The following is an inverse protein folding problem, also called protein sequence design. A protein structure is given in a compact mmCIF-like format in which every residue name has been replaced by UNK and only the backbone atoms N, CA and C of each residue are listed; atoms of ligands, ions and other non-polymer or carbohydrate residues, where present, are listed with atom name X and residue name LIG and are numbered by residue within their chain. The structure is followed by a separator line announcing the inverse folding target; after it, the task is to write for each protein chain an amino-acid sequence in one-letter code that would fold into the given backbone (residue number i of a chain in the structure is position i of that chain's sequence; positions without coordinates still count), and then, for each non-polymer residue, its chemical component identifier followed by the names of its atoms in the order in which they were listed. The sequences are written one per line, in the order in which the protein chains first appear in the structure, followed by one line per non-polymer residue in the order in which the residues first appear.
data_IF_988618398793
#
_entry.id   IF_988618398793
#
_cell.length_a   1.000
_cell.length_b   1.000
_cell.length_c   1.000
_cell.angle_alpha   90.00
_cell.angle_beta   90.00
_cell.angle_gamma   90.00
#
_symmetry.space_group_name_H-M   'P 1'
#
loop_
_entity.id
_entity.type
_entity.pdbx_description
1 polymer ?
#
# COMPACT_ATOMS: atom_id res chain seq x y z
N UNK A 1 4.61 -24.38 -7.58
CA UNK A 1 3.81 -23.68 -6.30
C UNK A 1 1.88 -24.32 -6.28
N UNK A 2 1.44 -24.40 -5.22
CA UNK A 2 0.19 -24.63 -5.96
C UNK A 2 -0.96 -23.89 -6.82
N UNK A 3 -1.66 -24.77 -7.52
CA UNK A 3 -2.34 -23.45 -8.29
C UNK A 3 -3.38 -22.75 -7.33
N UNK A 4 -3.84 -22.85 -6.79
CA UNK A 4 -5.16 -21.64 -5.99
C UNK A 4 -3.58 -20.68 -5.56
N UNK A 5 -2.45 -20.90 -4.50
CA UNK A 5 -1.40 -20.16 -5.16
C UNK A 5 -1.00 -19.14 -5.97
N UNK A 6 -0.97 -19.55 -6.66
CA UNK A 6 -1.11 -18.64 -8.50
C UNK A 6 -1.67 -17.89 -8.69
N UNK A 7 -3.07 -18.25 -8.47
CA UNK A 7 -4.51 -17.27 -8.60
C UNK A 7 -4.27 -16.33 -7.50
N UNK A 8 -3.88 -16.39 -6.15
CA UNK A 8 -4.21 -15.36 -5.39
C UNK A 8 -3.06 -14.69 -5.49
N UNK A 9 -1.97 -15.17 -5.88
CA UNK A 9 -0.82 -14.01 -6.03
C UNK A 9 -0.44 -13.06 -7.19
N UNK A 10 -1.27 -13.69 -8.40
CA UNK A 10 -1.68 -12.60 -9.29
C UNK A 10 -2.74 -12.11 -8.97
N UNK A 11 -3.40 -12.11 -8.26
CA UNK A 11 -4.53 -11.03 -7.79
C UNK A 11 -3.52 -9.66 -6.62
N UNK A 12 -2.68 -10.62 -6.07
CA UNK A 12 -1.97 -9.20 -5.38
C UNK A 12 -1.40 -8.30 -6.39
N UNK A 13 -0.75 -9.06 -7.39
CA UNK A 13 0.17 -8.87 -8.63
C UNK A 13 -0.56 -7.24 -9.04
N UNK A 14 -1.71 -7.83 -9.45
CA UNK A 14 -2.76 -6.53 -9.89
C UNK A 14 -2.74 -5.65 -9.45
N UNK A 15 -3.73 -5.87 -8.08
CA UNK A 15 -3.75 -4.92 -7.21
C UNK A 15 -2.55 -3.71 -6.60
N UNK A 16 -1.22 -4.18 -6.59
CA UNK A 16 0.07 -3.75 -6.37
C UNK A 16 -0.19 -3.10 -8.06
N UNK A 17 -0.01 -3.38 -9.05
CA UNK A 17 -0.12 -2.52 -10.23
C UNK A 17 -0.74 -1.64 -10.20
N UNK A 18 -2.40 -1.91 -9.57
CA UNK A 18 -3.14 -0.66 -9.82
C UNK A 18 -3.46 0.20 -8.91
N UNK A 19 -2.75 0.45 -7.60
CA UNK A 19 -2.27 1.10 -7.11
C UNK A 19 -0.81 2.13 -7.07
N UNK A 20 0.13 1.38 -7.33
CA UNK A 20 1.26 2.35 -7.77
C UNK A 20 1.53 2.66 -9.02
N UNK A 21 0.59 1.92 -10.14
CA UNK A 21 1.07 2.53 -11.29
C UNK A 21 0.88 3.95 -11.45
N UNK A 22 -0.12 4.43 -10.74
CA UNK A 22 -0.99 5.89 -10.97
C UNK A 22 -0.05 6.95 -10.94
N UNK A 23 0.65 6.76 -9.72
CA UNK A 23 1.84 7.49 -9.27
C UNK A 23 2.85 7.74 -9.95
N UNK A 24 3.57 6.64 -11.24
CA UNK A 24 4.17 6.54 -12.11
C UNK A 24 3.92 7.57 -13.35
N UNK A 25 3.23 7.30 -13.48
CA UNK A 25 2.59 7.63 -14.74
C UNK A 25 1.44 9.08 -15.05
N UNK A 26 1.53 10.00 -13.30
CA UNK A 26 0.72 11.06 -13.00
C UNK A 26 0.70 12.37 -13.99
N UNK A 27 1.55 12.58 -14.71
CA UNK A 27 2.25 13.40 -15.93
C UNK A 27 1.36 13.38 -17.54
N UNK A 28 1.44 11.76 -17.70
CA UNK A 28 0.79 11.43 -18.75
C UNK A 28 -0.79 11.56 -18.76
N UNK A 29 -1.28 11.04 -17.51
CA UNK A 29 -2.84 10.96 -17.59
C UNK A 29 -3.58 12.54 -17.17
N UNK A 30 -2.56 13.39 -16.51
CA UNK A 30 -3.09 14.84 -16.07
C UNK A 30 -2.97 15.37 -17.63
N UNK A 31 -1.45 14.83 -18.32
CA UNK A 31 -1.48 15.57 -19.58
C UNK A 31 -3.15 15.27 -20.53
N UNK A 32 -3.07 14.19 -20.60
CA UNK A 32 -3.84 13.57 -21.42
C UNK A 32 -5.84 14.10 -21.04
N UNK A 33 -6.07 14.13 -20.43
CA UNK A 33 -7.28 14.25 -19.11
C UNK A 33 -7.87 16.10 -18.93
N UNK A 34 -6.63 16.96 -19.32
CA UNK A 34 -6.15 18.28 -19.45
C UNK A 34 -7.00 18.93 -18.20
N UNK A 35 -6.49 18.09 -16.67
CA UNK A 35 -6.68 17.91 -15.60
C UNK A 35 -5.12 18.84 -14.86
N UNK A 36 -4.82 19.68 -14.01
CA UNK A 36 -3.73 20.23 -13.12
C UNK A 36 -3.19 18.67 -12.59
N UNK A 37 -1.82 19.09 -12.32
CA UNK A 37 -0.97 18.05 -11.83
C UNK A 37 -1.45 17.09 -10.06
N UNK A 38 -1.92 18.37 -9.51
CA UNK A 38 -2.59 18.10 -8.29
C UNK A 38 -4.18 17.26 -8.56
N UNK A 39 -5.02 17.86 -9.58
CA UNK A 39 -5.98 17.24 -9.71
C UNK A 39 -6.00 16.15 -9.99
N UNK A 40 -4.89 15.56 -10.94
CA UNK A 40 -4.50 14.35 -11.08
C UNK A 40 -3.80 12.94 -9.78
N UNK A 41 -3.39 14.00 -8.41
CA UNK A 41 -3.09 13.28 -7.40
C UNK A 41 -4.26 12.61 -6.68
N UNK A 42 -5.75 13.37 -6.87
CA UNK A 42 -6.78 13.04 -6.32
C UNK A 42 -7.59 11.36 -7.05
N UNK A 43 -6.68 11.35 -8.28
CA UNK A 43 -7.24 9.94 -8.34
C UNK A 43 -6.53 8.45 -7.89
N UNK A 44 -5.28 8.80 -7.35
CA UNK A 44 -4.28 8.45 -6.33
C UNK A 44 -5.53 8.44 -4.91
N UNK A 45 -5.71 9.76 -4.49
CA UNK A 45 -6.76 9.66 -2.93
C UNK A 45 -8.41 8.50 -3.16
N UNK A 46 -8.60 8.81 -4.21
CA UNK A 46 -9.63 7.95 -4.76
C UNK A 46 -9.51 6.82 -4.30
N UNK A 47 -8.53 6.20 -5.11
CA UNK A 47 -8.50 4.55 -5.01
C UNK A 47 -8.51 4.16 -3.19
N UNK A 48 -6.91 4.67 -2.77
CA UNK A 48 -7.04 4.84 -1.60
C UNK A 48 -8.34 4.90 -0.91
N UNK A 49 -8.94 5.99 -0.92
CA UNK A 49 -10.46 6.26 -0.04
C UNK A 49 -11.42 4.86 -0.46
N UNK A 50 -11.45 4.37 -1.51
CA UNK A 50 -11.87 3.15 -1.99
C UNK A 50 -11.52 2.14 -1.03
N UNK A 51 -10.41 1.86 -1.01
CA UNK A 51 -9.69 0.44 0.02
C UNK A 51 -10.04 0.84 0.55
N UNK A 52 -10.24 2.29 1.67
CA UNK A 52 -10.74 2.30 3.64
C UNK A 52 -12.40 1.84 2.75
N UNK A 53 -13.08 2.11 2.38
CA UNK A 53 -14.19 2.08 2.30
C UNK A 53 -14.55 0.77 1.69
N UNK A 54 -14.30 0.28 1.27
CA UNK A 54 -14.18 -1.25 0.59
C UNK A 54 -13.83 -2.43 1.86
N UNK A 55 -13.09 -2.11 2.41
CA UNK A 55 -12.36 -2.80 3.64
C UNK A 55 -13.67 -2.68 4.55
N UNK A 56 -14.31 -1.77 5.38
CA UNK A 56 -15.34 -1.47 6.20
C UNK A 56 -16.84 -2.43 5.57
N UNK A 57 -16.97 -2.17 4.05
CA UNK A 57 -18.16 -2.83 3.82
C UNK A 57 -18.15 -4.40 3.60
N UNK A 58 -16.60 -5.05 3.40
CA UNK A 58 -16.26 -6.54 3.64
C UNK A 58 -16.91 -6.87 4.69
N UNK A 59 -16.47 -6.18 5.98
CA UNK A 59 -16.91 -6.34 7.32
C UNK A 59 -18.39 -6.94 7.45
N UNK A 60 -19.12 -5.88 6.46
CA UNK A 60 -20.52 -5.75 6.85
C UNK A 60 -21.30 -6.66 6.04
N UNK A 61 -20.60 -7.36 4.72
CA UNK A 61 -21.31 -7.86 3.58
C UNK A 61 -20.51 -9.17 3.36
N UNK A 62 -19.79 -9.84 4.32
CA UNK A 62 -18.98 -10.72 3.90
C UNK A 62 -19.42 -11.99 5.11
N UNK A 63 -20.31 -11.61 5.78
CA UNK A 63 -20.47 -12.64 7.13
C UNK A 63 -21.54 -14.02 6.30
N UNK A 64 -21.96 -13.99 5.19
CA UNK A 64 -23.50 -14.89 4.54
C UNK A 64 -22.70 -15.27 3.60
N UNK A 65 -21.61 -15.34 3.27
CA UNK A 65 -21.09 -15.56 1.39
C UNK A 65 -20.19 -16.71 1.86
N UNK A 66 -19.94 -17.81 1.16
CA UNK A 66 -19.19 -18.65 0.80
C UNK A 66 -17.39 -18.47 0.53
N UNK A 67 -16.28 -18.17 1.10
CA UNK A 67 -14.84 -17.59 0.57
C UNK A 67 -14.89 -17.47 -0.91
N UNK A 68 -15.18 -18.24 -1.06
CA UNK A 68 -14.71 -18.82 -3.14
C UNK A 68 -16.00 -17.86 -3.77
N UNK A 69 -16.99 -17.33 -3.74
CA UNK A 69 -17.96 -16.97 -3.78
C UNK A 69 -17.55 -15.19 -3.89
N UNK A 70 -17.04 -15.03 -2.15
CA UNK A 70 -16.75 -13.84 -1.79
C UNK A 70 -15.19 -13.26 -2.82
N UNK A 71 -14.11 -14.11 -2.73
CA UNK A 71 -12.99 -14.18 -3.67
C UNK A 71 -13.85 -13.33 -5.25
N UNK A 72 -14.79 -13.84 -5.73
CA UNK A 72 -14.99 -14.17 -7.41
C UNK A 72 -15.71 -12.70 -7.44
N UNK A 73 -16.65 -12.22 -6.14
CA UNK A 73 -16.97 -11.05 -6.66
C UNK A 73 -16.04 -9.53 -6.28
N UNK A 74 -15.02 -9.96 -5.33
CA UNK A 74 -13.79 -8.96 -5.16
C UNK A 74 -13.12 -8.89 -6.43
N UNK A 75 -12.85 -9.79 -6.80
CA UNK A 75 -11.75 -10.13 -8.72
C UNK A 75 -12.78 -9.63 -9.40
N UNK A 76 -14.53 -9.61 -9.74
CA UNK A 76 -15.47 -9.06 -10.61
C UNK A 76 -14.89 -7.56 -10.35
N UNK A 77 -15.04 -6.90 -9.26
CA UNK A 77 -15.13 -5.60 -8.99
C UNK A 77 -13.20 -5.29 -9.22
N UNK A 78 -12.16 -5.73 -8.78
CA UNK A 78 -10.93 -6.05 -9.94
C UNK A 78 -10.84 -5.22 -10.95
N UNK A 79 -11.92 -6.21 -11.75
CA UNK A 79 -12.03 -6.34 -13.16
C UNK A 79 -12.55 -4.86 -13.82
N UNK A 80 -13.78 -4.94 -13.27
CA UNK A 80 -14.58 -4.15 -13.16
C UNK A 80 -14.00 -2.37 -13.31
N UNK A 81 -13.58 -2.41 -12.19
CA UNK A 81 -12.72 -0.66 -11.98
C UNK A 81 -11.64 -0.84 -12.72
N UNK A 82 -11.28 -1.55 -12.66
CA UNK A 82 -9.88 -1.40 -13.77
C UNK A 82 -9.95 -0.89 -15.58
N UNK A 83 -11.28 -1.88 -15.62
CA UNK A 83 -11.62 -1.63 -16.93
C UNK A 83 -12.05 -0.02 -17.04
N UNK A 84 -13.08 0.64 -16.13
CA UNK A 84 -13.82 1.69 -15.97
C UNK A 84 -12.76 2.86 -16.10
N UNK A 85 -11.53 2.50 -15.47
CA UNK A 85 -10.30 3.48 -15.56
C UNK A 85 -9.53 3.51 -16.83
N UNK A 86 -9.35 2.09 -17.77
CA UNK A 86 -9.31 2.55 -19.13
C UNK A 86 -10.61 3.53 -20.13
N UNK A 87 -11.39 3.13 -19.82
CA UNK A 87 -12.50 4.33 -20.51
C UNK A 87 -12.70 5.95 -19.88
N UNK A 88 -11.62 5.75 -18.93
CA UNK A 88 -12.31 6.90 -18.54
C UNK A 88 -11.55 8.02 -19.27
N UNK A 89 -12.39 9.66 -19.56
CA UNK A 89 -12.33 10.11 -20.42
C UNK A 89 -12.19 11.57 -19.76
N UNK A 90 -12.62 12.11 -18.64
CA UNK A 90 -12.26 13.22 -18.03
C UNK A 90 -12.26 12.89 -16.44
N UNK A 91 -12.06 14.13 -15.93
CA UNK A 91 -11.77 14.16 -14.24
C UNK A 91 -12.80 13.23 -13.34
N UNK A 92 -13.97 13.28 -13.71
CA UNK A 92 -14.73 12.75 -12.74
C UNK A 92 -15.25 11.21 -12.99
N UNK A 93 -14.76 10.73 -14.42
CA UNK A 93 -15.51 9.59 -14.68
C UNK A 93 -14.01 8.92 -13.88
N UNK A 94 -12.73 9.54 -13.95
CA UNK A 94 -11.78 8.87 -13.73
C UNK A 94 -11.30 9.05 -12.12
N UNK A 95 -12.13 9.64 -11.51
CA UNK A 95 -12.23 9.72 -9.95
C UNK A 95 -13.24 8.59 -9.51
N UNK A 96 -14.17 8.38 -10.07
CA UNK A 96 -14.89 7.34 -9.79
C UNK A 96 -14.51 5.83 -9.81
N UNK A 97 -13.82 5.72 -11.22
CA UNK A 97 -13.47 4.56 -11.66
C UNK A 97 -12.23 4.17 -10.47
N UNK A 98 -11.60 5.27 -10.36
CA UNK A 98 -10.58 4.99 -8.98
C UNK A 98 -10.79 4.31 -7.59
N UNK A 99 -12.11 5.16 -7.32
CA UNK A 99 -12.49 5.13 -5.98
C UNK A 99 -13.23 3.41 -6.49
N UNK A 100 -13.64 3.13 -7.46
CA UNK A 100 -14.43 1.67 -7.60
C UNK A 100 -13.43 0.66 -7.75
N UNK A 101 -12.36 0.68 -8.48
CA UNK A 101 -11.03 0.22 -8.26
C UNK A 101 -10.59 -0.39 -7.14
N UNK A 102 -10.64 0.89 -6.27
CA UNK A 102 -10.05 0.58 -4.71
C UNK A 102 -10.75 -0.27 -3.59
N UNK A 103 -12.11 -0.27 -4.01
CA UNK A 103 -13.25 -0.87 -3.03
C UNK A 103 -12.32 -2.57 -3.12
N UNK A 104 -12.54 -3.13 -3.70
CA UNK A 104 -11.60 -4.84 -3.82
C UNK A 104 -9.92 -4.88 -3.17
N UNK A 105 -9.58 -3.84 -2.91
CA UNK A 105 -8.09 -3.89 -2.51
C UNK A 105 -7.73 -4.72 -1.34
N UNK A 106 -8.49 -4.00 0.05
CA UNK A 106 -8.20 -4.59 1.62
C UNK A 106 -9.01 -5.60 1.66
N UNK A 107 -10.25 -5.82 1.02
CA UNK A 107 -11.10 -7.49 0.69
C UNK A 107 -10.35 -8.27 0.50
N UNK A 108 -9.80 -8.31 -0.38
CA UNK A 108 -8.82 -9.09 -0.98
C UNK A 108 -7.75 -9.90 -0.38
N UNK A 109 -6.81 -8.70 -0.18
CA UNK A 109 -5.93 -9.25 0.94
C UNK A 109 -6.36 -10.12 2.02
N UNK A 110 -7.51 -9.62 2.98
CA UNK A 110 -8.01 -10.31 4.48
C UNK A 110 -8.71 -12.05 3.93
N UNK A 111 -9.58 -11.68 2.75
CA UNK A 111 -10.22 -12.98 2.15
C UNK A 111 -9.12 -14.37 1.72
N UNK A 112 -8.11 -13.41 0.73
CA UNK A 112 -6.79 -14.18 0.23
C UNK A 112 -6.10 -15.01 1.19
N UNK A 113 -5.66 -14.17 2.12
CA UNK A 113 -4.79 -14.27 3.66
C UNK A 113 -5.86 -15.94 4.43
N UNK A 114 -6.94 -15.55 4.54
CA UNK A 114 -8.04 -16.47 4.51
C UNK A 114 -7.67 -17.83 3.97
N UNK A 115 -8.38 -17.92 2.97
CA UNK A 115 -8.06 -18.64 1.93
C UNK A 115 -7.03 -19.49 1.67
N UNK A 116 -5.81 -18.88 1.78
CA UNK A 116 -4.32 -19.16 1.21
C UNK A 116 -4.25 -20.02 3.27
N UNK A 117 -4.46 -19.75 3.92
CA UNK A 117 -4.40 -20.35 5.37
C UNK A 117 -5.29 -21.96 5.16
N UNK A 118 -6.36 -21.55 4.90
CA UNK A 118 -7.78 -22.71 5.15
C UNK A 118 -6.63 -24.10 4.14
N UNK A 119 -6.01 -23.25 3.09
CA UNK A 119 -5.71 -24.68 2.11
C UNK A 119 -4.70 -24.67 1.77
N UNK A 120 -3.92 -24.42 3.11
CA UNK A 120 -2.21 -24.51 3.31
C UNK A 120 -2.34 -26.34 4.02
N UNK A 121 -0.93 -26.60 3.79
CA UNK A 121 -0.65 -28.10 5.08
C UNK A 121 -0.66 -27.61 6.15
N UNK A 122 -0.44 -28.58 7.23
CA UNK A 122 -0.29 -28.46 8.20
C UNK A 122 1.32 -27.82 8.49
N UNK A 123 1.18 -26.45 9.16
CA UNK A 123 2.32 -25.97 9.03
C UNK A 123 2.88 -25.23 8.13
N UNK A 124 1.83 -25.08 7.21
CA UNK A 124 2.34 -23.89 5.66
C UNK A 124 1.84 -23.10 5.99
N UNK A 125 1.16 -22.77 6.61
CA UNK A 125 -0.55 -21.64 6.45
C UNK A 125 0.67 -20.39 6.09
N UNK A 126 1.43 -19.88 7.45
CA UNK A 126 2.23 -18.43 6.98
C UNK A 126 3.22 -18.37 5.71
N UNK A 127 3.64 -19.41 4.95
CA UNK A 127 4.56 -19.85 3.96
C UNK A 127 3.23 -19.61 3.00
N UNK A 128 2.46 -19.74 2.77
CA UNK A 128 1.56 -19.80 1.74
C UNK A 128 0.69 -18.64 1.81
N UNK A 129 0.22 -17.85 2.61
CA UNK A 129 0.05 -16.19 3.18
C UNK A 129 1.07 -15.79 2.12
N UNK A 130 2.68 -15.58 2.53
CA UNK A 130 3.60 -15.11 1.95
C UNK A 130 3.42 -14.95 0.64
N UNK A 131 3.87 -16.22 -0.17
CA UNK A 131 3.63 -16.40 -1.25
C UNK A 131 2.34 -15.74 -1.75
N UNK A 132 1.08 -15.37 -1.80
CA UNK A 132 0.12 -14.83 -1.68
C UNK A 132 0.55 -13.21 -1.88
N UNK A 133 1.08 -12.73 -0.86
CA UNK A 133 1.63 -11.54 -0.85
C UNK A 133 2.84 -11.07 -1.71
N UNK A 134 3.60 -12.13 -2.02
CA UNK A 134 4.73 -11.67 -2.79
C UNK A 134 4.34 -11.11 -4.64
N UNK A 135 3.11 -11.54 -4.67
CA UNK A 135 2.32 -10.93 -6.34
C UNK A 135 2.80 -9.10 -6.13
N UNK A 136 2.56 -8.61 -4.86
CA UNK A 136 2.21 -6.90 -4.05
C UNK A 136 4.16 -6.49 -4.77
N UNK A 137 4.98 -7.59 -4.73
CA UNK A 137 6.72 -6.92 -4.72
C UNK A 137 6.53 -7.43 -6.08
N UNK A 138 6.13 -8.40 -6.79
CA UNK A 138 6.70 -8.79 -8.37
C UNK A 138 5.75 -7.21 -8.96
N UNK A 139 4.61 -6.93 -8.65
CA UNK A 139 4.18 -5.91 -9.10
C UNK A 139 5.39 -4.35 -8.96
N UNK A 140 5.63 -4.05 -7.79
CA UNK A 140 6.31 -3.06 -7.84
C UNK A 140 7.63 -3.05 -8.63
N UNK A 141 8.13 -4.38 -8.69
CA UNK A 141 9.60 -4.79 -9.52
C UNK A 141 9.15 -4.64 -10.73
N UNK A 142 8.50 -5.51 -11.10
CA UNK A 142 8.05 -5.30 -12.99
C UNK A 142 6.93 -4.37 -13.26
N UNK A 143 5.93 -4.71 -12.68
CA UNK A 143 4.86 -4.27 -13.10
C UNK A 143 4.68 -2.82 -13.19
N UNK A 144 4.45 -2.53 -12.40
CA UNK A 144 4.43 -0.74 -12.22
C UNK A 144 5.21 -0.09 -13.10
N UNK A 145 6.78 -0.68 -13.15
CA UNK A 145 7.85 -0.08 -14.32
C UNK A 145 7.29 -0.58 -15.85
N UNK A 146 6.84 -1.66 -15.71
CA UNK A 146 6.39 -1.97 -17.38
C UNK A 146 5.00 -0.90 -17.48
N UNK A 147 4.09 -0.84 -16.38
CA UNK A 147 2.89 0.31 -16.94
C UNK A 147 3.71 1.71 -17.13
N UNK A 148 4.48 1.96 -16.64
CA UNK A 148 4.88 3.32 -16.81
C UNK A 148 6.09 3.54 -18.07
N UNK A 149 6.52 2.45 -18.74
CA UNK A 149 7.10 2.23 -19.99
C UNK A 149 6.41 2.39 -20.87
N UNK A 150 4.82 1.36 -20.38
CA UNK A 150 3.81 1.21 -21.76
C UNK A 150 3.02 2.87 -21.43
N UNK A 151 3.13 3.41 -20.62
CA UNK A 151 2.55 4.77 -21.14
C UNK A 151 3.04 6.01 -21.87
N UNK A 152 4.78 5.78 -21.47
CA UNK A 152 5.55 6.73 -22.57
C UNK A 152 5.21 6.25 -23.55
N UNK A 153 5.16 4.67 -24.20
CA UNK A 153 5.98 4.14 -25.31
C UNK A 153 4.82 4.42 -26.40
N UNK A 154 3.14 4.28 -25.53
CA UNK A 154 1.82 3.66 -26.35
C UNK A 154 0.57 4.51 -25.91
N UNK A 155 0.27 4.26 -24.35
CA UNK A 155 -0.76 5.07 -23.94
C UNK A 155 -1.07 4.35 -22.31
N UNK A 156 -1.26 5.04 -21.26
CA UNK A 156 -1.40 5.07 -19.86
C UNK A 156 -2.08 3.93 -19.89
N UNK A 157 -3.66 4.03 -20.70
CA UNK A 157 -4.10 2.72 -20.37
C UNK A 157 -4.03 1.61 -20.63
N UNK A 158 -2.79 1.16 -20.81
CA UNK A 158 -2.55 -0.03 -21.27
C UNK A 158 -1.85 -0.80 -19.62
N UNK A 159 -1.72 0.09 -18.62
CA UNK A 159 -1.09 -0.45 -17.26
C UNK A 159 -2.73 -0.56 -16.74
N UNK A 160 -3.55 -0.50 -16.82
CA UNK A 160 -4.95 -1.01 -16.41
C UNK A 160 -5.55 -1.87 -17.18
N UNK A 161 -5.37 -1.94 -18.56
CA UNK A 161 -5.61 -3.28 -19.29
C UNK A 161 -5.47 -3.95 -18.89
N UNK A 162 -3.74 -4.09 -18.52
CA UNK A 162 -3.20 -5.34 -17.94
C UNK A 162 -3.57 -5.96 -16.62
N UNK A 163 -4.02 -4.98 -15.74
CA UNK A 163 -4.64 -5.13 -14.80
C UNK A 163 -5.95 -6.07 -14.43
N UNK A 164 -6.82 -5.40 -15.36
CA UNK A 164 -8.08 -6.06 -16.06
C UNK A 164 -7.70 -6.90 -16.30
N UNK A 165 -6.74 -7.36 -17.77
CA UNK A 165 -6.79 -8.80 -18.20
C UNK A 165 -5.95 -10.10 -17.00
N UNK A 166 -5.25 -9.38 -15.99
CA UNK A 166 -4.91 -10.22 -15.23
C UNK A 166 -5.60 -10.85 -13.89
N UNK A 167 -6.90 -9.71 -13.63
CA UNK A 167 -7.96 -9.78 -13.20
C UNK A 167 -8.76 -10.95 -13.95
N UNK A 168 -9.11 -10.69 -14.68
CA UNK A 168 -10.39 -11.65 -15.78
C UNK A 168 -8.99 -13.39 -15.56
N UNK A 169 -8.27 -13.65 -15.47
CA UNK A 169 -7.13 -14.70 -15.18
C UNK A 169 -7.65 -15.06 -13.95
N UNK A 170 -7.30 -13.44 -13.27
CA UNK A 170 -7.50 -15.01 -11.57
C UNK A 170 -9.40 -14.88 -11.12
N UNK A 171 -9.77 -14.77 -12.12
CA UNK A 171 -11.30 -14.67 -12.03
C UNK A 171 -11.38 -16.36 -12.60
N UNK A 172 -11.11 -16.86 -13.45
CA UNK A 172 -10.66 -17.91 -13.90
C UNK A 172 -9.99 -19.05 -13.11
N UNK A 173 -8.83 -18.56 -12.54
CA UNK A 173 -7.96 -19.31 -11.78
C UNK A 173 -9.02 -19.58 -10.37
N UNK A 174 -9.21 -19.01 -10.17
CA UNK A 174 -10.47 -18.91 -8.20
C UNK A 174 -11.60 -19.62 -8.71
N UNK A 175 -12.35 -20.05 -10.12
CA UNK A 175 -13.19 -20.55 -10.33
C UNK A 175 -12.92 -21.85 -10.55
N UNK A 176 -11.71 -22.20 -11.61
CA UNK A 176 -11.01 -24.02 -11.23
C UNK A 176 -10.52 -24.08 -10.43
N UNK A 177 -9.84 -23.22 -9.76
CA UNK A 177 -8.56 -24.24 -8.58
C UNK A 177 -8.68 -23.89 -7.42
N UNK A 178 -9.89 -23.11 -6.82
CA UNK A 178 -9.99 -23.13 -5.29
C UNK A 178 -11.33 -24.20 -5.23
N UNK A 179 -11.77 -24.53 -4.27
CA UNK A 179 -12.57 -25.35 -4.02
C UNK A 179 -13.68 -24.67 -3.15
N UNK A 180 -15.05 -24.79 -3.47
CA UNK A 180 -16.49 -24.09 -2.22
C UNK A 180 -15.60 -24.34 -1.00
N UNK A 181 -15.86 -23.37 -0.42
CA UNK A 181 -14.97 -22.95 0.57
C UNK A 181 -15.89 -22.24 1.49
N UNK A 182 -16.72 -22.81 3.08
CA UNK A 182 -18.04 -22.22 4.11
C UNK A 182 -17.22 -20.59 4.30
N UNK A 183 -18.40 -20.21 4.82
CA UNK A 183 -18.56 -18.35 5.00
C UNK A 183 -17.40 -18.74 6.42
N UNK A 184 -16.95 -17.89 7.23
CA UNK A 184 -16.55 -17.53 8.29
C UNK A 184 -17.41 -17.70 9.51
N UNK A 185 -17.19 -18.56 10.34
CA UNK A 185 -17.89 -18.56 11.70
C UNK A 185 -18.03 -17.08 12.42
N UNK A 186 -18.97 -16.34 12.82
CA UNK A 186 -19.72 -15.15 13.41
C UNK A 186 -19.05 -15.22 15.22
N UNK A 187 -18.03 -14.89 14.98
CA UNK A 187 -17.36 -14.55 16.65
C UNK A 187 -17.98 -13.88 17.55
N UNK A 188 -18.56 -13.18 17.30
CA UNK A 188 -19.38 -12.04 17.80
C UNK A 188 -18.27 -10.83 17.86
N UNK A 189 -19.53 -9.65 17.49
CA UNK A 189 -18.59 -8.12 16.46
C UNK A 189 -18.10 -7.61 17.70
N UNK A 190 -18.43 -7.86 18.67
CA UNK A 190 -17.70 -6.73 20.10
C UNK A 190 -16.40 -6.81 21.03
N UNK A 191 -16.03 -8.33 20.74
CA UNK A 191 -14.77 -8.98 21.60
C UNK A 191 -13.42 -8.49 20.68
N UNK A 192 -14.13 -8.21 19.12
CA UNK A 192 -12.85 -7.88 18.28
C UNK A 192 -12.30 -6.25 18.36
N UNK A 193 -13.43 -5.55 19.09
CA UNK A 193 -13.06 -4.21 18.87
C UNK A 193 -12.58 -4.02 20.07
N UNK A 194 -12.17 -4.91 21.35
CA UNK A 194 -11.66 -4.26 23.10
C UNK A 194 -10.51 -4.05 22.89
N UNK A 195 -9.55 -4.26 21.52
CA UNK A 195 -8.31 -4.17 21.76
C UNK A 195 -7.98 -2.44 21.10
N UNK A 196 -8.71 -2.15 21.07
CA UNK A 196 -9.20 -0.08 20.51
C UNK A 196 -9.29 0.34 21.60
N UNK A 197 -9.74 0.14 22.93
CA UNK A 197 -9.87 0.25 24.38
C UNK A 197 -8.23 0.99 24.94
N UNK A 198 -7.23 0.19 24.29
CA UNK A 198 -5.84 0.50 24.37
C UNK A 198 -5.06 1.31 23.95
N UNK A 199 -4.40 2.28 24.70
CA UNK A 199 -3.48 3.37 24.05
C UNK A 199 -2.71 2.88 22.68
N UNK A 200 -1.80 2.02 23.26
CA UNK A 200 -0.34 1.26 22.12
C UNK A 200 -1.41 1.13 20.78
N UNK A 201 -2.49 0.25 20.66
CA UNK A 201 -2.83 0.25 18.92
C UNK A 201 -3.48 1.73 18.41
N UNK A 202 -3.61 2.82 19.03
CA UNK A 202 -4.16 3.82 18.54
C UNK A 202 -2.90 4.24 17.90
N UNK A 203 -1.66 4.61 18.63
CA UNK A 203 -0.32 4.84 18.38
C UNK A 203 -0.10 3.92 17.47
N UNK A 204 0.23 2.86 17.17
CA UNK A 204 0.24 2.50 16.08
C UNK A 204 -0.28 2.44 14.81
N UNK A 205 -1.74 2.79 14.94
CA UNK A 205 -2.56 2.45 13.71
C UNK A 205 -2.01 4.15 13.09
N UNK A 206 -1.90 5.16 13.88
CA UNK A 206 -1.80 6.89 13.85
C UNK A 206 -0.48 6.88 13.16
N UNK A 207 0.46 6.14 13.53
CA UNK A 207 1.64 6.00 12.95
C UNK A 207 1.99 5.17 11.53
N UNK A 208 0.47 4.31 11.40
CA UNK A 208 1.00 3.45 10.01
C UNK A 208 0.10 4.52 9.20
N UNK A 209 -1.00 5.29 9.73
CA UNK A 209 -1.47 6.23 9.12
C UNK A 209 -0.57 7.53 8.42
N UNK A 210 -0.41 8.22 9.28
CA UNK A 210 0.06 9.05 9.72
C UNK A 210 1.48 9.26 8.73
N UNK A 211 2.30 8.20 9.46
CA UNK A 211 3.97 8.08 9.21
C UNK A 211 3.95 7.45 7.46
N UNK A 212 3.13 6.42 6.99
CA UNK A 212 3.27 5.53 5.75
C UNK A 212 2.52 7.07 4.84
N UNK A 213 1.64 8.44 5.09
CA UNK A 213 0.68 9.07 4.45
C UNK A 213 2.13 10.31 4.12
N UNK A 214 3.04 10.54 5.27
CA UNK A 214 4.15 11.17 4.65
C UNK A 214 4.65 10.23 3.38
N UNK A 215 5.29 9.29 3.02
CA UNK A 215 5.65 8.94 1.56
C UNK A 215 4.51 9.26 0.55
N UNK A 216 3.18 8.79 0.84
CA UNK A 216 2.41 9.14 -0.45
C UNK A 216 2.43 10.58 -0.85
N UNK A 217 2.78 11.44 0.09
CA UNK A 217 2.98 12.72 0.16
C UNK A 217 3.75 13.15 -1.02
N UNK A 218 4.88 12.73 -1.02
CA UNK A 218 5.84 12.84 -1.86
C UNK A 218 5.41 11.87 -3.00
N UNK A 219 5.29 10.55 -2.62
CA UNK A 219 6.04 9.34 -3.84
C UNK A 219 4.25 9.56 -4.81
N UNK A 220 3.19 10.03 -4.28
CA UNK A 220 2.07 10.51 -5.37
C UNK A 220 2.74 11.26 -6.37
N UNK A 221 3.32 12.41 -6.26
CA UNK A 221 4.05 13.15 -7.39
C UNK A 221 5.43 12.61 -7.51
N UNK A 222 5.61 11.89 -7.68
CA UNK A 222 7.48 10.93 -7.99
C UNK A 222 7.41 11.44 -9.38
N UNK A 223 6.44 11.06 -9.95
CA UNK A 223 6.70 11.26 -12.07
C UNK A 223 6.81 12.91 -12.30
N UNK A 224 5.70 13.92 -11.86
CA UNK A 224 6.34 15.36 -11.97
C UNK A 224 7.72 15.36 -11.23
N UNK A 225 7.66 15.16 -10.29
CA UNK A 225 9.53 15.56 -9.46
C UNK A 225 10.61 15.22 -9.89
N UNK A 226 10.33 13.87 -10.81
CA UNK A 226 11.31 13.10 -11.60
C UNK A 226 11.78 14.17 -13.02
N UNK A 227 10.32 14.15 -13.76
CA UNK A 227 10.18 14.57 -14.98
C UNK A 227 10.72 16.49 -14.36
N UNK A 228 10.03 17.09 -14.33
CA UNK A 228 10.17 18.52 -14.38
C UNK A 228 11.54 19.08 -13.30
N UNK A 229 11.94 18.11 -12.19
CA UNK A 229 12.86 19.46 -11.50
C UNK A 229 13.95 18.61 -11.55
N UNK A 230 13.99 17.21 -11.34
CA UNK A 230 15.08 16.36 -11.80
C UNK A 230 15.87 16.03 -13.23
N UNK A 231 15.06 16.43 -14.03
CA UNK A 231 15.51 16.80 -15.60
C UNK A 231 15.55 15.10 -15.87
N UNK A 232 14.93 13.99 -14.82
CA UNK A 232 14.91 12.45 -15.82
C UNK A 232 14.13 12.59 -16.74
N UNK A 233 14.89 11.99 -18.00
CA UNK A 233 13.54 11.61 -19.43
C UNK A 233 12.66 11.21 -19.23
N UNK A 234 11.60 11.19 -19.53
CA UNK A 234 10.22 10.25 -19.75
C UNK A 234 10.31 8.77 -19.68
N UNK A 235 11.17 8.64 -20.88
CA UNK A 235 11.94 7.31 -21.35
C UNK A 235 12.45 6.41 -20.04
N UNK A 236 13.29 7.31 -19.34
CA UNK A 236 14.14 6.66 -18.34
C UNK A 236 13.04 6.53 -16.84
N UNK A 237 11.74 6.70 -16.78
CA UNK A 237 11.46 7.00 -15.36
C UNK A 237 10.81 5.39 -15.13
N UNK A 238 10.92 4.65 -16.20
CA UNK A 238 10.34 3.06 -16.15
C UNK A 238 11.80 2.48 -15.25
N UNK A 239 12.85 2.71 -15.50
CA UNK A 239 14.47 2.60 -14.31
C UNK A 239 13.83 2.93 -13.15
N UNK A 240 13.59 4.20 -13.02
CA UNK A 240 13.35 4.91 -11.85
C UNK A 240 12.76 4.27 -10.67
N UNK A 241 11.59 3.59 -11.37
CA UNK A 241 10.22 2.78 -10.47
C UNK A 241 10.88 1.62 -10.82
N UNK A 242 11.81 1.15 -11.42
CA UNK A 242 12.35 -0.52 -11.23
C UNK A 242 13.35 -0.23 -9.71
N UNK A 243 14.49 0.96 -9.80
CA UNK A 243 15.17 1.18 -8.54
C UNK A 243 14.27 1.33 -7.25
N UNK A 244 13.02 1.99 -7.00
CA UNK A 244 12.46 2.44 -6.20
C UNK A 244 11.52 0.77 -5.95
N UNK A 245 11.11 0.60 -6.42
CA UNK A 245 10.64 -1.16 -6.58
C UNK A 245 11.71 -2.06 -5.58
N UNK A 246 13.18 -2.05 -6.20
CA UNK A 246 14.05 -2.81 -5.76
C UNK A 246 14.81 -2.53 -4.50
N UNK A 247 14.37 -0.91 -3.85
CA UNK A 247 14.32 -0.37 -2.85
C UNK A 247 13.56 -1.10 -1.75
N UNK A 248 12.04 -0.95 -1.95
CA UNK A 248 11.39 -1.23 -1.24
C UNK A 248 11.50 -3.26 -1.56
N UNK A 249 12.02 -4.10 -1.81
CA UNK A 249 12.05 -5.44 -1.71
C UNK A 249 13.68 -5.61 -0.95
N UNK A 250 14.34 -4.53 -1.13
CA UNK A 250 15.61 -5.26 0.01
C UNK A 250 14.89 -3.88 1.43
N UNK A 251 14.40 -3.33 1.35
CA UNK A 251 13.48 -2.47 2.43
C UNK A 251 13.31 -3.82 3.72
N UNK A 252 12.31 -4.48 2.69
CA UNK A 252 11.10 -5.50 3.29
C UNK A 252 12.59 -6.92 4.01
N UNK A 253 13.15 -7.01 3.06
CA UNK A 253 14.42 -8.18 3.65
C UNK A 253 15.13 -7.86 4.60
N UNK A 254 15.77 -6.36 4.82
CA UNK A 254 16.50 -6.28 5.56
C UNK A 254 15.34 -6.24 7.09
N UNK A 255 14.63 -5.29 6.99
CA UNK A 255 13.50 -5.49 8.37
C UNK A 255 13.14 -6.86 8.57
N UNK A 256 13.49 -7.82 7.72
CA UNK A 256 13.12 -9.24 8.46
C UNK A 256 13.98 -9.60 8.68
N UNK A 257 15.51 -9.81 8.64
CA UNK A 257 16.90 -10.26 9.21
C UNK A 257 16.64 -9.19 10.39
N UNK A 258 16.48 -8.22 10.47
CA UNK A 258 16.99 -6.92 11.89
C UNK A 258 16.02 -7.72 12.88
N UNK A 259 14.68 -8.17 12.63
CA UNK A 259 13.84 -8.14 13.43
C UNK A 259 13.83 -9.34 14.70
N UNK A 260 14.94 -9.91 13.74
CA UNK A 260 15.04 -11.32 14.27
C UNK A 260 16.21 -10.68 15.90
N UNK A 261 17.09 -9.66 15.65
CA UNK A 261 17.77 -9.04 16.62
C UNK A 261 17.58 -7.74 17.31
N UNK A 262 16.96 -6.74 16.68
CA UNK A 262 15.90 -5.68 17.40
C UNK A 262 14.33 -5.92 17.08
N UNK A 263 13.87 -4.96 18.62
CA UNK A 263 12.66 -5.11 18.68
C UNK A 263 11.45 -4.44 17.56
N UNK A 264 10.79 -4.78 17.40
CA UNK A 264 9.87 -4.28 16.53
C UNK A 264 9.70 -2.95 16.24
N UNK A 265 8.87 -2.35 17.44
CA UNK A 265 9.00 -1.13 17.75
C UNK A 265 10.01 -0.07 17.22
N UNK A 266 11.38 -0.47 17.85
CA UNK A 266 12.73 -0.11 17.60
C UNK A 266 12.85 0.67 16.10
N UNK A 267 12.79 -0.90 15.23
CA UNK A 267 13.06 -0.99 13.99
C UNK A 267 12.04 0.00 13.10
N UNK A 268 10.85 0.23 13.19
CA UNK A 268 9.48 0.83 13.12
C UNK A 268 9.96 2.39 13.27
N UNK A 269 10.70 2.55 14.56
CA UNK A 269 10.94 4.25 14.29
C UNK A 269 11.95 4.64 13.89
N UNK A 270 12.99 3.17 13.68
CA UNK A 270 14.66 3.85 12.97
C UNK A 270 13.87 4.26 11.37
N UNK A 271 12.90 3.06 10.60
CA UNK A 271 12.54 3.22 9.80
C UNK A 271 12.18 4.62 9.27
N UNK A 272 10.87 4.66 10.04
CA UNK A 272 10.01 6.08 10.05
C UNK A 272 11.46 7.45 10.46
N UNK A 273 12.22 7.58 11.15
CA UNK A 273 13.17 8.62 11.38
C UNK A 273 14.12 8.61 9.88
N UNK A 274 14.54 7.23 9.13
CA UNK A 274 15.26 7.80 7.97
C UNK A 274 14.09 7.73 6.99
N UNK A 275 12.85 7.35 6.54
CA UNK A 275 11.68 8.11 5.78
C UNK A 275 11.73 9.76 5.91
N UNK A 276 11.60 9.79 7.48
CA UNK A 276 11.31 11.33 7.57
C UNK A 276 12.23 12.34 7.00
N UNK A 277 13.65 12.28 7.23
CA UNK A 277 15.15 12.39 6.91
C UNK A 277 14.72 12.75 5.34
N UNK A 278 14.96 11.54 4.72
CA UNK A 278 15.11 11.18 3.08
C UNK A 278 13.99 12.32 2.88
N UNK A 279 12.65 12.43 3.51
CA UNK A 279 11.90 13.00 2.65
C UNK A 279 12.62 15.04 3.00
N UNK A 280 12.90 14.89 3.84
CA UNK A 280 13.27 16.75 4.24
C UNK A 280 14.57 16.66 2.91
N UNK A 281 15.68 16.22 3.05
CA UNK A 281 16.94 15.87 1.88
C UNK A 281 16.15 16.13 0.66
N UNK A 282 15.55 15.47 -0.15
CA UNK A 282 14.76 15.41 -1.05
C UNK A 282 14.18 16.98 -1.70
N UNK A 283 13.47 17.45 -0.68
CA UNK A 283 12.91 19.23 -0.45
C UNK A 283 13.96 19.59 -1.03
N UNK A 284 15.16 19.84 -0.95
CA UNK A 284 16.26 20.70 -0.81
C UNK A 284 17.27 20.06 -1.95
N UNK A 285 16.96 18.84 -2.37
CA UNK A 285 18.06 18.01 -3.41
C UNK A 285 17.45 17.53 -4.66
N UNK A 286 15.91 18.18 -4.63
CA UNK A 286 15.06 17.26 -5.73
C UNK A 286 15.80 17.65 -7.45
N UNK A 287 16.68 18.81 -7.79
CA UNK A 287 17.09 18.75 -8.74
C UNK A 287 18.26 18.54 -9.25
N UNK A 288 18.86 17.60 -8.16
CA UNK A 288 19.79 17.03 -8.21
C UNK A 288 20.06 15.62 -8.57
N UNK A 289 19.74 15.70 -10.06
CA UNK A 289 19.26 13.93 -10.37
C UNK A 289 19.71 12.71 -9.69
N UNK A 290 20.34 12.23 -9.46
CA UNK A 290 21.36 11.14 -9.01
C UNK A 290 20.85 11.31 -7.47
N UNK A 291 20.72 12.12 -6.82
CA UNK A 291 20.35 12.37 -5.32
C UNK A 291 18.80 12.52 -4.86
N UNK A 292 18.27 12.89 -6.24
CA UNK A 292 16.77 13.06 -5.82
C UNK A 292 16.47 11.63 -5.72
N UNK A 293 16.80 10.54 -7.36
CA UNK A 293 16.99 9.04 -7.80
C UNK A 293 17.00 8.38 -6.19
N UNK A 294 18.42 8.47 -5.75
CA UNK A 294 18.71 7.49 -4.56
C UNK A 294 18.36 7.76 -3.20
N UNK A 295 17.43 8.97 -3.31
CA UNK A 295 16.45 9.24 -1.80
C UNK A 295 15.17 8.73 -1.90
N UNK A 296 14.33 8.82 -3.66
CA UNK A 296 13.34 7.93 -4.00
C UNK A 296 13.68 6.88 -3.06
N UNK A 297 14.63 6.11 -3.84
CA UNK A 297 14.93 4.57 -3.39
C UNK A 297 15.23 3.80 -2.10
N UNK A 298 15.14 4.92 -1.52
CA UNK A 298 15.60 5.55 0.10
C UNK A 298 14.38 5.04 0.70
N UNK A 299 13.43 6.02 0.19
CA UNK A 299 12.40 6.55 1.17
C UNK A 299 11.55 5.17 0.66
N UNK A 300 11.30 4.51 -0.83
CA UNK A 300 10.14 3.45 -1.19
C UNK A 300 10.68 2.47 -0.14
N UNK A 301 11.76 2.49 0.35
CA UNK A 301 12.99 0.89 0.74
C UNK A 301 12.23 0.96 2.44
N UNK A 302 12.21 2.43 2.83
CA UNK A 302 11.96 2.55 3.98
C UNK A 302 10.14 2.35 4.42
N UNK A 303 9.13 2.06 3.73
CA UNK A 303 8.05 2.09 3.87
C UNK A 303 7.87 0.60 3.60
N UNK A 304 8.55 -0.25 3.05
CA UNK A 304 8.40 -1.41 3.27
C UNK A 304 9.22 -2.14 4.57
N UNK A 305 10.39 -1.25 5.10
CA UNK A 305 10.82 -1.64 5.71
C UNK A 305 10.23 -1.40 7.47
N UNK A 306 9.57 -0.57 7.24
CA UNK A 306 8.16 -0.50 8.46
C UNK A 306 7.44 -1.14 8.17
N UNK A 307 6.52 -1.70 7.46
CA UNK A 307 5.38 -2.24 7.49
C UNK A 307 5.31 -3.49 7.67
N UNK A 308 6.51 -4.29 8.04
CA UNK A 308 6.55 -5.62 8.21
C UNK A 308 6.61 -5.58 9.97
N UNK A 309 7.31 -4.82 10.52
CA UNK A 309 7.27 -4.41 12.55
C UNK A 309 6.13 -3.74 12.81
N UNK A 310 5.16 -2.65 11.98
CA UNK A 310 4.35 -2.27 12.29
C UNK A 310 3.09 -2.95 12.21
N UNK A 311 2.70 -4.28 11.23
CA UNK A 311 1.74 -5.21 11.06
C UNK A 311 2.12 -6.20 12.60
N UNK A 312 3.46 -6.34 12.96
CA UNK A 312 3.62 -7.27 14.18
C UNK A 312 2.82 -6.62 15.38
N UNK A 313 3.51 -4.96 15.77
CA UNK A 313 3.34 -4.11 16.86
C UNK A 313 1.84 -4.00 16.81
N UNK A 314 0.81 -4.11 15.82
CA UNK A 314 -0.65 -3.94 16.05
C UNK A 314 -1.45 -5.82 16.29
N UNK A 315 -1.06 -6.62 15.53
CA UNK A 315 -1.03 -7.93 16.19
C UNK A 315 -0.84 -8.17 17.44
N UNK A 316 0.01 -8.00 18.08
CA UNK A 316 0.84 -8.28 19.39
C UNK A 316 -0.31 -7.34 20.37
N UNK A 317 -0.66 -6.33 20.20
CA UNK A 317 -1.37 -5.80 20.80
C UNK A 317 -2.99 -6.09 21.01
N UNK A 318 -3.50 -6.85 20.27
CA UNK A 318 -4.85 -7.02 19.52
C UNK A 318 -4.76 -8.64 19.78
N UNK A 319 -5.19 -9.50 20.58
CA UNK A 319 -4.72 -10.90 21.29
C UNK A 319 -6.39 -11.26 20.87
N UNK A 320 -7.09 -10.66 21.16
CA UNK A 320 -8.87 -10.89 20.75
C UNK A 320 -9.14 -10.69 19.28
N UNK A 321 -8.35 -9.83 18.83
CA UNK A 321 -9.08 -9.26 17.73
C UNK A 321 -7.96 -9.05 16.40
N UNK A 322 -7.48 -10.23 16.22
CA UNK A 322 -6.24 -9.96 15.39
C UNK A 322 -6.67 -9.56 13.95
N UNK A 323 -7.42 -10.33 13.64
CA UNK A 323 -8.10 -10.38 12.32
C UNK A 323 -8.68 -8.82 12.17
N UNK A 324 -9.55 -8.13 12.64
CA UNK A 324 -9.84 -6.74 12.75
C UNK A 324 -8.75 -5.53 13.03
N UNK A 325 -7.80 -5.84 13.32
CA UNK A 325 -6.62 -5.23 13.78
C UNK A 325 -5.47 -5.05 12.43
N UNK A 326 -5.55 -6.31 11.78
CA UNK A 326 -5.07 -6.61 10.37
C UNK A 326 -5.61 -5.76 9.36
N UNK A 327 -7.08 -5.17 9.60
CA UNK A 327 -7.38 -5.26 8.29
C UNK A 327 -7.84 -3.34 9.08
N UNK A 328 -7.92 -3.51 10.17
CA UNK A 328 -7.13 -1.84 10.78
C UNK A 328 -5.91 -1.17 10.05
N UNK A 329 -5.14 -2.60 10.33
CA UNK A 329 -3.27 -1.31 9.80
C UNK A 329 -3.44 -1.23 8.10
N UNK A 330 -4.35 -2.08 7.18
CA UNK A 330 -4.36 -1.93 5.87
C UNK A 330 -5.37 -0.38 5.77
N UNK A 331 -6.51 -0.14 6.71
CA UNK A 331 -7.10 0.79 6.82
C UNK A 331 -6.38 2.16 6.98
N UNK A 332 -5.86 2.23 7.66
CA UNK A 332 -5.16 3.26 8.08
C UNK A 332 -3.75 3.67 7.60
N UNK A 333 -3.47 2.25 6.49
CA UNK A 333 -2.37 2.58 5.28
C UNK A 333 -2.97 3.45 4.18
N UNK A 334 -3.63 3.11 4.01
CA UNK A 334 -4.75 3.69 2.47
C UNK A 334 -5.36 4.54 3.57
N UNK A 335 -5.70 4.80 4.27
CA UNK A 335 -6.08 6.45 4.84
C UNK A 335 -4.08 7.61 4.55
N UNK A 336 -3.68 7.05 5.29
CA UNK A 336 -2.65 8.02 4.93
C UNK A 336 -2.36 7.97 3.50
N UNK A 337 -1.94 7.24 2.54
CA UNK A 337 -2.04 7.13 1.14
C UNK A 337 -3.05 8.07 0.72
N UNK A 338 -4.53 7.98 0.73
CA UNK A 338 -5.42 9.01 0.69
C UNK A 338 -4.97 10.64 1.20
N UNK A 339 -4.62 10.53 2.15
CA UNK A 339 -4.44 11.82 2.56
C UNK A 339 -3.22 12.48 2.38
N UNK A 340 -1.77 11.79 2.46
CA UNK A 340 -0.85 12.03 1.97
C UNK A 340 -0.93 12.50 0.64
N UNK A 341 -1.47 11.88 -0.33
CA UNK A 341 -1.62 12.34 -1.80
C UNK A 341 -2.05 13.83 -2.09
N UNK A 342 -3.26 14.03 -1.11
CA UNK A 342 -4.16 15.28 -0.99
C UNK A 342 -2.98 15.98 -0.65
N UNK A 343 -2.75 16.34 0.38
CA UNK A 343 -1.69 17.15 1.15
C UNK A 343 -0.52 17.37 0.19
N UNK A 344 -0.29 16.37 -0.29
CA UNK A 344 0.62 16.71 -0.88
C UNK A 344 0.55 17.14 -2.37
N UNK A 345 -0.09 17.59 -2.99
CA UNK A 345 -1.01 18.26 -3.97
C UNK A 345 -1.19 19.93 -3.72
N UNK A 346 -1.70 19.90 -2.36
CA UNK A 346 -2.23 21.63 -1.74
C UNK A 346 -1.07 22.27 -2.30
N UNK A 347 0.12 22.18 -1.68
CA UNK A 347 1.48 23.57 -2.18
C UNK A 347 1.56 23.29 -3.86
N UNK A 348 1.66 22.45 -4.39
CA UNK A 348 1.46 22.26 -6.08
C UNK A 348 0.15 23.39 -6.24
N UNK A 349 -0.82 22.78 -5.85
CA UNK A 349 -2.16 23.63 -6.51
C UNK A 349 -1.90 25.24 -5.81
N UNK A 350 -1.41 25.61 -5.15
CA UNK A 350 -0.83 27.17 -4.69
C UNK A 350 0.03 27.56 -5.53
N UNK A 351 0.75 26.72 -6.55
CA UNK A 351 1.81 27.55 -7.23
C UNK A 351 2.96 27.22 -6.69
N UNK A 352 3.45 26.28 -5.77
CA UNK A 352 4.75 25.90 -5.42
C UNK A 352 5.23 25.12 -6.49
N UNK A 353 6.81 24.95 -6.65
CA UNK A 353 7.27 23.68 -7.19
C UNK A 353 6.77 21.97 -6.72
N UNK A 354 6.99 21.08 -6.97
CA UNK A 354 6.57 19.79 -7.23
C UNK A 354 7.22 19.38 -5.98
N UNK A 355 8.52 19.10 -5.68
CA UNK A 355 9.77 19.24 -4.54
C UNK A 355 8.42 19.81 -3.13
N UNK A 356 7.93 20.89 -2.89
CA UNK A 356 6.89 20.99 -1.79
C UNK A 356 5.61 19.89 -1.01
N UNK A 357 5.34 18.82 -2.21
CA UNK A 357 4.88 18.34 -1.75
C UNK A 357 5.53 17.08 -0.63
N UNK A 358 7.32 17.45 -0.55
CA UNK A 358 7.58 16.66 0.50
C UNK A 358 7.68 17.87 1.55
N UNK A 359 7.27 18.84 1.59
CA UNK A 359 6.77 19.61 2.99
C UNK A 359 5.53 18.57 4.01
N UNK A 360 4.55 18.54 3.66
CA UNK A 360 3.41 17.64 4.33
C UNK A 360 4.14 16.33 4.43
N UNK A 361 4.87 15.79 3.13
CA UNK A 361 5.47 14.72 3.13
C UNK A 361 6.68 14.63 4.71
N UNK A 362 7.39 15.53 4.87
CA UNK A 362 7.98 15.43 6.40
C UNK A 362 7.46 15.54 7.58
N UNK A 363 6.59 16.23 7.81
CA UNK A 363 5.74 16.52 8.93
C UNK A 363 4.72 15.38 9.30
N UNK A 364 4.06 14.59 8.05
CA UNK A 364 3.54 13.48 8.58
C UNK A 364 4.03 12.36 9.05
N UNK A 365 5.30 12.16 8.18
CA UNK A 365 6.79 11.21 8.73
C UNK A 365 6.70 11.63 9.72
N UNK A 366 7.43 12.98 10.43
CA UNK A 366 7.23 13.15 11.54
C UNK A 366 6.46 13.29 12.30
N UNK A 367 4.97 13.17 12.66
CA UNK A 367 4.23 12.52 13.58
C UNK A 367 3.88 10.90 13.32
N UNK A 368 4.49 10.27 12.55
CA UNK A 368 4.18 8.75 12.34
C UNK A 368 5.99 8.39 13.41
N UNK A 369 7.00 9.15 13.10
CA UNK A 369 7.98 9.03 13.97
C UNK A 369 7.76 8.83 15.48
N UNK A 370 6.97 10.25 15.88
CA UNK A 370 7.05 10.45 16.89
C UNK A 370 5.59 9.35 17.92
N UNK A 371 4.72 9.11 17.07
CA UNK A 371 3.80 8.08 17.34
C UNK A 371 4.46 6.58 17.41
N UNK A 372 5.86 6.32 17.00
CA UNK A 372 6.36 5.01 17.07
C UNK A 372 7.41 4.59 18.07
N UNK A 373 8.09 6.21 18.56
CA UNK A 373 8.91 6.33 19.25
C UNK A 373 8.10 6.83 20.89
N UNK A 374 7.39 7.04 20.89
CA UNK A 374 6.37 6.71 21.98
C UNK A 374 6.18 5.19 22.53
N UNK A 375 5.22 4.68 21.23
CA UNK A 375 4.92 3.01 21.41
C UNK A 375 6.41 2.35 21.74
N UNK A 376 7.30 2.36 20.94
CA UNK A 376 9.14 2.04 21.48
C UNK A 376 9.39 2.14 23.14
N UNK A 377 8.96 3.42 23.50
CA UNK A 377 9.08 3.96 24.89
C UNK A 377 8.45 3.19 26.10
N UNK A 378 7.25 2.74 25.38
CA UNK A 378 6.23 2.22 26.58
C UNK A 378 6.23 0.85 26.56
N UNK A 379 7.45 0.01 25.30
CA UNK A 379 7.13 -0.96 24.84
C UNK A 379 8.92 -1.49 25.96
N UNK A 380 9.83 -0.38 25.72
CA UNK A 380 11.05 -0.46 26.62
C UNK A 380 11.37 -0.68 28.24
N UNK A 381 10.02 0.22 28.97
CA UNK A 381 9.80 0.30 30.08
C UNK A 381 8.91 -0.91 30.54
N UNK A 382 8.26 -1.63 30.56
CA UNK A 382 7.70 -2.65 30.45
C UNK A 382 8.57 -3.86 30.35
N UNK A 383 9.37 -3.68 29.53
CA UNK A 383 10.74 -4.88 29.46
C UNK A 383 11.69 -4.71 31.03
N UNK A 384 11.79 -3.50 30.53
CA UNK A 384 12.40 -3.26 32.74
C UNK A 384 12.19 -3.91 33.62
N UNK A 385 10.86 -3.42 33.36
CA UNK A 385 9.57 -3.80 35.05
C UNK A 385 9.87 -4.67 35.31
N UNK A 386 9.69 -6.45 33.94
CA UNK A 386 9.78 -7.40 34.28
C UNK A 386 11.06 -7.95 34.42
N UNK A 387 12.48 -7.25 34.31
CA UNK A 387 13.33 -7.79 34.25
C UNK A 387 13.71 -7.43 36.38
N UNK A 388 13.54 -6.12 37.11
CA UNK A 388 13.72 -6.42 37.85
C UNK A 388 12.32 -6.66 39.06
N UNK A 389 11.53 -7.31 38.22
CA UNK A 389 10.29 -8.44 38.97
C UNK A 389 11.04 -9.84 39.24
N UNK A 390 12.36 -10.03 38.19
CA UNK A 390 12.29 -11.71 38.39
C UNK A 390 13.72 -11.54 39.63
#
# INVERSE_FOLDING_TARGET
MKKHLIALSLGTLALGIAEFCMMSILSSVAAELNVSIPQAGHFVSAYAAGVCIGALLMVIFARNLGLKTLLLLIVGFIFFGNTLTVFAFDYWSMLGARLIAGLPHGAYFGVGAIVATQLAKKGEASKDVCLMVAGMTVANLIGVPLGSFLSWAVTWRLAFLIVAAVAALVFIGIKLWIPALRALPDHGFSAQFRFLTYLVPWLVLGAIGFGNGGFFAYYSYVNPIMENLASVPASLMSAVITMAGFGMVCGNLLAAKLSRRVGNAALACLGQAVLCCSLILLFFSAQLTWIAVALTVIAAGCVFFISGPEQVLILQNAKEGQLLAAAMGQVAFNFGNAVGAWLGGLPIEAGYQENWSCVPGGVLAGIGFLLLFATWRIHAAKSAEKVHAR
#
